data_IF_817860514862
#
_entry.id   IF_817860514862
#
_cell.length_a   1.000
_cell.length_b   1.000
_cell.length_c   1.000
_cell.angle_alpha   90.00
_cell.angle_beta   90.00
_cell.angle_gamma   90.00
#
_symmetry.space_group_name_H-M   'P 1'
#
loop_
_entity.id
_entity.type
_entity.pdbx_description
1 polymer ?
#
# COMPACT_ATOMS: atom_id res chain seq x y z
N UNK A 1 30.53 -47.47 -31.07
CA UNK A 1 30.68 -46.15 -33.36
C UNK A 1 29.52 -45.39 -33.06
N UNK A 2 28.25 -46.59 -32.63
CA UNK A 2 26.84 -45.64 -32.46
C UNK A 2 26.55 -44.02 -32.52
N UNK A 3 27.12 -44.05 -30.88
CA UNK A 3 26.75 -42.52 -30.46
C UNK A 3 27.37 -40.91 -31.22
N UNK A 4 29.07 -41.51 -31.31
CA UNK A 4 29.38 -40.58 -32.16
C UNK A 4 29.13 -40.16 -33.34
N UNK A 5 28.10 -40.92 -34.23
CA UNK A 5 27.74 -40.74 -35.80
C UNK A 5 26.26 -40.06 -34.75
N UNK A 6 25.47 -40.36 -34.32
CA UNK A 6 23.82 -39.49 -33.80
C UNK A 6 24.71 -38.39 -33.46
N UNK A 7 25.82 -38.21 -32.49
CA UNK A 7 26.01 -36.49 -32.35
C UNK A 7 26.70 -35.73 -33.14
N UNK A 8 27.54 -36.25 -34.23
CA UNK A 8 27.82 -35.39 -35.56
C UNK A 8 26.81 -35.32 -36.25
N UNK A 9 25.88 -35.78 -36.39
CA UNK A 9 24.74 -36.17 -37.26
C UNK A 9 23.85 -34.21 -36.58
N UNK A 10 23.54 -35.01 -35.33
CA UNK A 10 22.65 -33.88 -34.81
C UNK A 10 23.63 -32.11 -34.45
N UNK A 11 24.79 -32.16 -34.32
CA UNK A 11 25.68 -31.01 -34.83
C UNK A 11 25.77 -30.17 -36.04
N UNK A 12 25.57 -31.38 -37.14
CA UNK A 12 25.61 -31.12 -38.56
C UNK A 12 23.97 -30.34 -38.79
N UNK A 13 22.77 -30.90 -38.25
CA UNK A 13 21.45 -29.93 -38.13
C UNK A 13 21.19 -29.07 -37.40
N UNK A 14 22.01 -28.78 -36.39
CA UNK A 14 21.90 -28.21 -35.42
C UNK A 14 22.56 -26.02 -36.39
N UNK A 15 23.84 -26.86 -36.70
CA UNK A 15 24.64 -25.33 -36.85
C UNK A 15 24.80 -25.16 -38.60
N UNK A 16 24.91 -23.77 -39.16
CA UNK A 16 24.64 -23.76 -40.73
C UNK A 16 26.36 -24.69 -41.48
N UNK A 17 26.19 -25.09 -42.32
CA UNK A 17 27.08 -25.62 -43.47
C UNK A 17 28.40 -24.89 -43.39
N UNK A 18 28.41 -23.84 -43.90
CA UNK A 18 29.35 -22.63 -43.43
C UNK A 18 30.56 -22.31 -42.66
N UNK A 19 29.90 -22.80 -41.12
CA UNK A 19 30.81 -22.91 -40.46
C UNK A 19 31.71 -24.11 -39.70
N UNK A 20 31.26 -24.97 -40.65
CA UNK A 20 31.94 -26.39 -40.46
C UNK A 20 32.54 -27.32 -41.81
N UNK A 21 32.33 -26.04 -43.40
CA UNK A 21 32.48 -26.69 -44.43
C UNK A 21 34.10 -26.86 -44.95
N UNK A 22 35.02 -26.30 -43.84
CA UNK A 22 36.40 -26.24 -43.96
C UNK A 22 37.22 -27.43 -43.34
N UNK A 23 35.86 -28.36 -42.40
CA UNK A 23 36.11 -29.63 -42.03
C UNK A 23 35.55 -30.82 -42.81
N UNK A 24 35.11 -30.52 -43.81
CA UNK A 24 34.63 -31.86 -44.76
C UNK A 24 35.87 -32.59 -45.67
N UNK A 25 36.05 -33.25 -45.72
CA UNK A 25 36.99 -34.13 -46.57
C UNK A 25 36.46 -34.38 -47.99
N UNK A 26 37.04 -34.41 -48.81
CA UNK A 26 36.62 -34.12 -50.39
C UNK A 26 35.98 -36.12 -50.66
N UNK A 27 36.33 -36.74 -49.94
CA UNK A 27 36.38 -38.23 -50.00
C UNK A 27 35.80 -38.90 -49.13
N UNK A 28 35.53 -38.33 -47.94
CA UNK A 28 35.04 -39.17 -46.51
C UNK A 28 33.80 -38.45 -45.91
N UNK A 29 33.63 -36.86 -46.65
CA UNK A 29 32.66 -36.19 -46.22
C UNK A 29 33.09 -35.90 -44.61
N UNK A 30 32.02 -35.80 -43.76
CA UNK A 30 32.48 -35.00 -42.39
C UNK A 30 31.63 -36.93 -41.44
N UNK A 31 32.53 -38.39 -41.65
CA UNK A 31 32.28 -39.33 -41.62
C UNK A 31 33.66 -39.20 -40.39
N UNK A 32 34.22 -38.45 -40.73
CA UNK A 32 35.90 -39.29 -40.07
C UNK A 32 35.97 -37.48 -38.97
N UNK A 33 35.18 -36.96 -38.69
CA UNK A 33 35.05 -35.87 -38.19
C UNK A 33 34.90 -36.11 -36.39
N UNK A 34 35.44 -35.87 -35.36
CA UNK A 34 35.30 -36.22 -34.25
C UNK A 34 35.00 -35.12 -33.19
N UNK A 35 34.92 -34.98 -31.93
CA UNK A 35 35.09 -34.19 -30.41
C UNK A 35 35.15 -32.40 -30.91
N UNK A 36 36.42 -32.69 -32.03
CA UNK A 36 37.38 -31.45 -32.18
C UNK A 36 36.37 -31.05 -33.03
N UNK A 37 35.11 -31.04 -33.71
CA UNK A 37 34.02 -30.14 -34.21
C UNK A 37 33.83 -29.25 -33.34
N UNK A 38 33.15 -29.34 -32.29
CA UNK A 38 32.79 -28.28 -31.12
C UNK A 38 34.08 -27.32 -30.55
N UNK A 39 35.15 -28.31 -30.69
CA UNK A 39 36.29 -27.11 -30.44
C UNK A 39 36.70 -26.27 -30.93
N UNK A 40 36.77 -26.71 -32.48
CA UNK A 40 36.70 -25.57 -33.36
C UNK A 40 35.81 -24.71 -33.82
N UNK A 41 34.26 -24.90 -33.69
CA UNK A 41 33.17 -24.33 -33.32
C UNK A 41 33.67 -23.14 -32.26
N UNK A 42 33.99 -23.18 -30.96
CA UNK A 42 34.08 -22.91 -29.79
C UNK A 42 35.32 -22.06 -30.30
N UNK A 43 36.48 -22.31 -30.61
CA UNK A 43 37.62 -21.89 -30.95
C UNK A 43 37.39 -20.83 -32.05
N UNK A 44 37.06 -20.68 -32.60
CA UNK A 44 36.72 -20.03 -34.51
C UNK A 44 35.26 -19.37 -34.52
N UNK A 45 34.34 -19.31 -33.97
CA UNK A 45 33.36 -19.05 -33.85
C UNK A 45 32.56 -18.57 -32.83
N UNK A 46 32.86 -19.29 -31.52
CA UNK A 46 32.62 -19.00 -30.43
C UNK A 46 33.52 -17.60 -29.51
N UNK A 47 34.02 -16.34 -30.79
CA UNK A 47 34.63 -15.28 -30.02
C UNK A 47 33.49 -14.37 -29.53
N UNK A 48 33.83 -14.26 -28.07
CA UNK A 48 33.03 -12.92 -28.22
C UNK A 48 33.39 -11.73 -28.56
N UNK A 49 32.44 -11.04 -29.89
CA UNK A 49 33.17 -10.06 -30.58
C UNK A 49 32.60 -8.77 -29.38
N UNK A 50 33.43 -7.12 -29.68
CA UNK A 50 33.23 -6.25 -29.33
C UNK A 50 31.90 -5.87 -29.20
N UNK A 51 30.91 -6.37 -30.32
CA UNK A 51 29.51 -5.84 -30.02
C UNK A 51 28.76 -6.61 -29.01
N UNK A 52 29.29 -7.93 -29.15
CA UNK A 52 28.47 -9.16 -28.11
C UNK A 52 29.04 -8.47 -26.41
N UNK A 53 30.26 -7.73 -26.31
CA UNK A 53 30.45 -7.57 -25.22
C UNK A 53 29.49 -5.80 -24.66
N UNK A 54 29.12 -4.98 -25.98
CA UNK A 54 28.39 -3.79 -25.75
C UNK A 54 27.04 -3.71 -25.33
N UNK A 55 26.33 -5.41 -25.83
CA UNK A 55 25.44 -5.75 -25.72
C UNK A 55 24.78 -6.39 -24.33
N UNK A 56 25.88 -7.45 -23.96
CA UNK A 56 26.29 -7.17 -22.00
C UNK A 56 26.27 -6.42 -21.67
N UNK A 57 27.17 -5.07 -22.27
CA UNK A 57 26.77 -4.25 -21.29
C UNK A 57 25.99 -3.51 -21.01
N UNK A 58 24.47 -3.71 -22.12
CA UNK A 58 23.34 -2.92 -22.12
C UNK A 58 22.39 -4.12 -21.33
N UNK A 59 22.61 -5.57 -21.00
CA UNK A 59 22.02 -6.20 -20.01
C UNK A 59 22.92 -6.04 -19.14
N UNK A 60 23.85 -5.49 -18.43
CA UNK A 60 23.92 -5.34 -16.81
C UNK A 60 23.51 -3.95 -16.32
N UNK A 61 23.39 -3.30 -17.29
CA UNK A 61 22.71 -1.82 -17.23
C UNK A 61 21.44 -2.20 -16.75
N UNK A 62 20.54 -3.09 -17.35
CA UNK A 62 18.85 -3.02 -17.19
C UNK A 62 18.45 -2.64 -16.10
N UNK A 63 17.57 -1.90 -15.77
CA UNK A 63 16.61 -1.68 -14.51
C UNK A 63 16.25 -2.71 -13.95
N UNK A 64 16.65 -3.23 -12.60
CA UNK A 64 15.92 -4.17 -11.68
C UNK A 64 14.73 -3.88 -11.62
N UNK A 65 13.81 -4.41 -11.38
CA UNK A 65 12.31 -4.82 -11.54
C UNK A 65 12.39 -5.29 -9.76
N UNK A 66 11.81 -4.32 -8.68
CA UNK A 66 11.74 -4.79 -7.69
C UNK A 66 10.22 -5.70 -7.33
N UNK A 67 9.61 -6.10 -8.60
CA UNK A 67 8.29 -7.32 -8.10
C UNK A 67 9.28 -8.21 -8.17
N UNK A 68 10.41 -8.60 -8.97
CA UNK A 68 11.19 -9.92 -8.68
C UNK A 68 11.71 -9.94 -7.55
N UNK A 69 12.59 -11.43 -7.35
CA UNK A 69 13.05 -11.91 -6.36
C UNK A 69 14.56 -11.02 -6.05
N UNK A 70 15.45 -11.04 -4.90
CA UNK A 70 16.68 -10.46 -5.15
C UNK A 70 17.48 -10.74 -6.22
N UNK A 71 17.25 -12.47 -6.27
CA UNK A 71 18.43 -13.12 -6.61
C UNK A 71 18.21 -13.49 -8.16
N UNK A 72 17.31 -12.41 -8.88
CA UNK A 72 16.99 -12.39 -10.54
C UNK A 72 18.05 -10.92 -10.83
N UNK A 73 18.40 -10.19 -9.48
CA UNK A 73 19.54 -9.16 -9.92
C UNK A 73 20.61 -10.11 -9.43
N UNK A 74 21.02 -10.69 -8.79
CA UNK A 74 22.38 -11.75 -8.75
C UNK A 74 22.18 -11.95 -9.71
N UNK A 75 21.45 -13.18 -10.31
CA UNK A 75 21.42 -14.13 -11.88
C UNK A 75 22.27 -12.75 -12.87
N UNK A 76 21.49 -11.40 -12.78
CA UNK A 76 21.40 -10.38 -13.97
C UNK A 76 23.30 -10.10 -13.93
N UNK A 77 23.48 -10.10 -12.93
CA UNK A 77 25.06 -9.63 -12.59
C UNK A 77 26.04 -10.36 -12.90
N UNK A 78 25.77 -11.87 -12.55
CA UNK A 78 26.15 -13.36 -12.32
C UNK A 78 26.80 -13.55 -14.15
N UNK A 79 25.80 -13.73 -14.71
CA UNK A 79 25.34 -13.95 -16.32
C UNK A 79 26.40 -13.37 -16.67
N UNK A 80 26.19 -11.90 -16.70
CA UNK A 80 27.23 -10.63 -17.66
C UNK A 80 28.51 -10.68 -17.11
N UNK A 81 28.68 -10.99 -15.76
CA UNK A 81 30.20 -11.19 -15.38
C UNK A 81 31.11 -12.20 -15.90
N UNK A 82 29.84 -13.64 -16.23
CA UNK A 82 30.33 -15.48 -17.18
C UNK A 82 30.39 -14.57 -18.37
N UNK A 83 30.05 -14.15 -18.80
CA UNK A 83 29.52 -13.58 -20.20
C UNK A 83 30.87 -12.50 -20.60
N UNK A 84 31.05 -11.79 -19.73
CA UNK A 84 32.33 -10.88 -19.98
C UNK A 84 33.61 -11.65 -20.16
N UNK A 85 33.88 -13.02 -19.02
CA UNK A 85 34.71 -13.66 -18.67
C UNK A 85 35.35 -14.58 -20.23
N UNK A 86 34.05 -15.15 -21.00
CA UNK A 86 33.77 -15.90 -21.90
C UNK A 86 34.76 -14.64 -23.40
N UNK A 87 34.46 -13.39 -22.90
CA UNK A 87 35.32 -12.20 -24.11
C UNK A 87 36.97 -12.07 -23.57
N UNK A 88 37.45 -12.44 -22.23
CA UNK A 88 38.86 -11.90 -21.50
C UNK A 88 38.41 -10.57 -21.27
N UNK A 89 37.00 -9.80 -20.88
CA UNK A 89 37.07 -8.94 -20.27
C UNK A 89 36.30 -9.09 -19.12
N UNK A 90 36.57 -9.98 -18.19
CA UNK A 90 35.97 -10.11 -17.05
C UNK A 90 36.02 -9.02 -15.69
N UNK A 91 34.17 -8.44 -15.29
CA UNK A 91 33.97 -8.09 -14.65
C UNK A 91 34.86 -8.38 -13.43
N UNK A 92 35.72 -7.22 -12.49
CA UNK A 92 36.13 -7.06 -11.24
C UNK A 92 35.08 -7.26 -10.01
N UNK A 93 35.36 -7.79 -8.77
CA UNK A 93 34.52 -8.00 -8.07
C UNK A 93 33.52 -6.27 -7.61
N UNK A 94 34.62 -5.90 -7.34
CA UNK A 94 34.28 -4.16 -6.94
C UNK A 94 33.26 -3.49 -8.04
N UNK A 95 33.33 -3.86 -8.94
CA UNK A 95 32.10 -3.59 -10.40
C UNK A 95 31.19 -3.95 -10.25
N UNK A 96 31.04 -5.28 -10.21
CA UNK A 96 30.22 -6.35 -9.69
C UNK A 96 28.88 -5.64 -8.55
N UNK A 97 29.52 -5.47 -7.36
CA UNK A 97 28.91 -4.79 -6.36
C UNK A 97 28.70 -3.51 -6.35
N UNK A 98 29.61 -2.21 -7.22
CA UNK A 98 28.89 -1.20 -7.57
C UNK A 98 28.03 -0.87 -8.63
N UNK A 99 28.04 -1.64 -9.75
CA UNK A 99 26.80 -2.24 -10.36
C UNK A 99 25.63 -2.40 -9.69
N UNK A 100 25.41 -3.86 -8.73
CA UNK A 100 23.99 -4.12 -7.78
C UNK A 100 24.37 -3.07 -6.99
N UNK A 101 24.36 -2.21 -6.65
CA UNK A 101 24.35 -1.49 -5.46
C UNK A 101 23.71 -0.10 -6.17
N UNK A 102 23.98 0.51 -7.64
CA UNK A 102 23.63 1.42 -8.00
C UNK A 102 21.72 0.96 -8.63
N UNK A 103 21.80 -0.40 -9.29
CA UNK A 103 20.32 -0.70 -9.82
C UNK A 103 19.80 -0.89 -8.70
N UNK A 104 19.97 -1.17 -7.32
CA UNK A 104 19.52 -0.94 -6.01
C UNK A 104 19.04 0.53 -5.44
N UNK A 105 19.38 1.16 -5.48
CA UNK A 105 19.75 2.49 -5.64
C UNK A 105 18.22 3.40 -6.41
N UNK A 106 18.38 2.85 -7.62
CA UNK A 106 17.01 3.26 -8.47
C UNK A 106 15.93 2.66 -8.02
N UNK A 107 15.70 1.53 -7.24
CA UNK A 107 14.43 1.57 -6.48
C UNK A 107 14.16 1.85 -5.70
N UNK A 108 15.07 2.70 -4.90
CA UNK A 108 15.12 3.08 -3.53
C UNK A 108 14.94 1.67 -2.21
N UNK A 109 15.30 0.15 -2.52
CA UNK A 109 14.96 -0.71 -1.77
C UNK A 109 16.09 -0.51 -0.72
N UNK A 110 16.21 -1.46 0.22
CA UNK A 110 17.72 -2.12 1.34
C UNK A 110 18.38 -1.01 0.68
N UNK A 111 18.66 0.17 0.99
CA UNK A 111 19.34 1.36 0.76
C UNK A 111 20.17 0.92 2.30
N UNK A 112 19.70 0.95 3.35
CA UNK A 112 20.93 1.25 4.85
C UNK A 112 21.38 0.01 4.64
N UNK A 113 21.47 -1.43 3.94
CA UNK A 113 21.84 -2.67 3.91
C UNK A 113 23.18 -2.05 2.63
N UNK A 114 23.11 -1.50 2.04
CA UNK A 114 23.75 -0.73 0.89
C UNK A 114 24.66 0.11 1.59
N UNK A 115 24.43 1.15 2.41
CA UNK A 115 24.80 2.38 3.39
C UNK A 115 25.95 1.37 4.37
N UNK A 116 25.43 0.38 5.07
CA UNK A 116 26.30 -0.52 5.86
C UNK A 116 27.47 -1.05 4.77
N UNK A 117 27.14 -1.49 3.97
CA UNK A 117 28.06 -2.37 3.10
C UNK A 117 29.50 -1.41 2.81
N UNK A 118 29.10 0.08 2.70
CA UNK A 118 30.28 0.86 2.08
C UNK A 118 31.39 0.98 3.26
N UNK A 119 31.17 0.77 4.53
CA UNK A 119 31.77 0.88 5.54
C UNK A 119 31.92 -0.36 6.14
N UNK A 120 31.88 -1.91 5.64
CA UNK A 120 32.51 -2.88 5.94
C UNK A 120 34.38 -2.49 5.67
N UNK A 121 35.05 -3.49 6.08
CA UNK A 121 36.36 -3.86 5.53
C UNK A 121 36.89 -4.49 4.62
N UNK A 122 38.10 -3.96 3.94
CA UNK A 122 38.46 -4.45 2.49
C UNK A 122 38.52 -5.58 1.99
N UNK A 123 39.10 -6.53 3.10
CA UNK A 123 38.82 -7.88 3.41
C UNK A 123 37.37 -8.84 3.08
N UNK A 124 36.57 -8.12 3.28
CA UNK A 124 35.62 -8.41 4.04
C UNK A 124 34.48 -8.07 2.34
N UNK A 125 34.90 -7.30 1.26
CA UNK A 125 34.28 -7.09 0.24
C UNK A 125 34.76 -8.05 -0.83
N UNK A 126 33.56 -8.98 -0.52
CA UNK A 126 33.52 -10.17 -1.29
C UNK A 126 32.21 -9.90 -2.02
N UNK A 127 31.95 -10.58 -3.35
CA UNK A 127 30.85 -10.68 -3.42
C UNK A 127 29.69 -11.96 -2.77
N UNK A 128 30.51 -12.69 -2.76
CA UNK A 128 29.54 -14.11 -1.80
C UNK A 128 29.10 -13.03 -0.65
N UNK A 129 29.69 -12.66 0.35
CA UNK A 129 29.33 -11.88 1.41
C UNK A 129 28.30 -10.45 1.12
N UNK A 130 28.15 -10.04 -0.09
CA UNK A 130 27.78 -8.89 -0.20
C UNK A 130 26.48 -9.09 -0.38
N UNK A 131 26.10 -10.66 -0.96
CA UNK A 131 24.87 -11.45 -1.52
C UNK A 131 23.70 -11.59 -0.21
N UNK A 132 24.59 -12.30 0.89
CA UNK A 132 24.35 -12.42 1.97
C UNK A 132 23.63 -11.35 2.72
N UNK A 133 24.51 -10.59 2.90
CA UNK A 133 23.89 -9.57 3.91
C UNK A 133 22.90 -8.54 3.13
N UNK A 134 22.78 -8.60 1.80
CA UNK A 134 21.68 -8.07 1.01
C UNK A 134 20.33 -8.94 1.15
N UNK A 135 20.85 -10.13 0.77
CA UNK A 135 19.40 -11.15 0.97
C UNK A 135 18.76 -11.23 2.18
N UNK A 136 19.48 -11.04 3.16
CA UNK A 136 19.15 -10.68 4.91
C UNK A 136 18.21 -9.07 4.76
N UNK A 137 18.49 -7.97 4.55
CA UNK A 137 18.07 -7.11 4.30
C UNK A 137 16.63 -6.76 3.75
N UNK A 138 16.91 -7.60 2.58
CA UNK A 138 15.44 -7.81 1.29
C UNK A 138 14.71 -9.04 2.25
N UNK A 139 15.05 -10.06 2.83
CA UNK A 139 14.37 -10.55 3.66
C UNK A 139 13.52 -9.69 4.85
N UNK A 140 14.04 -8.79 5.59
CA UNK A 140 13.49 -7.84 6.57
C UNK A 140 12.77 -7.06 6.35
N UNK A 141 13.03 -6.43 5.10
CA UNK A 141 12.28 -5.33 4.18
C UNK A 141 10.65 -6.10 3.71
N UNK A 142 11.08 -7.26 3.43
CA UNK A 142 9.58 -7.68 3.07
C UNK A 142 8.84 -8.49 4.18
N UNK A 143 9.29 -8.31 5.13
CA UNK A 143 8.82 -8.75 6.66
C UNK A 143 8.46 -7.59 7.20
N UNK A 144 8.96 -6.54 7.53
CA UNK A 144 8.36 -5.23 7.76
C UNK A 144 7.06 -4.79 6.85
N UNK A 145 7.10 -5.27 5.52
CA UNK A 145 5.83 -4.71 4.79
C UNK A 145 4.27 -5.82 5.24
N UNK A 146 4.98 -6.94 5.43
CA UNK A 146 4.09 -7.65 5.71
C UNK A 146 3.99 -7.38 7.30
N UNK A 147 4.57 -6.61 8.84
CA UNK A 147 3.76 -6.57 9.36
C UNK A 147 2.62 -5.57 9.76
N UNK A 148 3.51 -4.26 8.39
CA UNK A 148 2.37 -2.98 8.47
C UNK A 148 1.16 -2.88 7.89
N UNK A 149 0.94 -3.83 6.74
CA UNK A 149 -0.11 -4.59 6.09
C UNK A 149 -0.94 -5.00 6.71
N UNK A 150 -0.47 -5.72 7.56
CA UNK A 150 -1.28 -6.51 9.15
C UNK A 150 -1.58 -5.44 9.72
N UNK A 151 -0.58 -4.60 10.82
CA UNK A 151 -1.10 -3.53 10.89
C UNK A 151 -2.71 -2.62 10.87
N UNK A 152 -1.97 -2.00 9.55
CA UNK A 152 -3.55 -1.17 8.95
C UNK A 152 -4.43 -2.25 9.08
N UNK A 153 -4.59 -3.61 8.58
CA UNK A 153 -5.83 -4.22 8.51
C UNK A 153 -6.86 -4.17 9.80
N UNK A 154 -5.92 -4.69 11.06
CA UNK A 154 -6.04 -4.59 12.31
C UNK A 154 -6.71 -3.32 12.92
N UNK A 155 -6.13 -1.94 12.33
CA UNK A 155 -6.77 -0.44 12.68
C UNK A 155 -8.20 -0.10 12.51
N UNK A 156 -8.44 -1.07 11.01
CA UNK A 156 -9.15 -0.44 10.44
C UNK A 156 -10.83 -1.00 11.35
N UNK A 157 -11.11 -2.20 11.82
CA UNK A 157 -11.98 -2.52 12.96
C UNK A 157 -11.73 -1.57 13.75
N UNK A 158 -10.74 -1.37 14.18
CA UNK A 158 -10.63 -0.11 15.66
C UNK A 158 -11.36 1.18 15.28
N UNK A 159 -11.16 1.62 14.09
CA UNK A 159 -11.58 2.88 13.59
C UNK A 159 -13.26 2.80 13.18
N UNK A 160 -13.32 1.68 12.84
CA UNK A 160 -15.37 1.18 12.68
C UNK A 160 -16.15 1.22 13.73
N UNK A 161 -15.12 0.56 14.99
CA UNK A 161 -16.12 0.41 15.69
C UNK A 161 -15.98 1.88 16.69
N UNK A 162 -14.85 2.63 16.65
CA UNK A 162 -15.07 4.09 17.35
C UNK A 162 -16.19 4.99 16.43
N UNK A 163 -16.55 4.51 14.82
CA UNK A 163 -17.04 5.49 13.90
C UNK A 163 -18.70 4.88 14.20
N UNK A 164 -18.76 3.91 14.62
CA UNK A 164 -20.34 3.05 14.91
C UNK A 164 -20.62 3.56 16.50
N UNK A 165 -19.88 3.25 17.17
CA UNK A 165 -20.05 4.21 18.54
C UNK A 165 -20.30 5.56 18.55
N UNK A 166 -19.65 6.31 17.82
CA UNK A 166 -19.52 7.87 17.47
C UNK A 166 -21.37 8.52 17.25
N UNK A 167 -21.30 7.49 16.04
CA UNK A 167 -23.07 7.43 15.33
C UNK A 167 -24.23 6.91 16.26
N UNK A 168 -23.69 5.96 16.81
CA UNK A 168 -24.92 5.58 17.54
C UNK A 168 -25.25 6.77 19.41
N UNK A 169 -24.24 7.48 19.37
CA UNK A 169 -24.10 8.78 20.65
C UNK A 169 -24.85 9.88 19.87
N UNK A 170 -24.32 10.21 18.36
CA UNK A 170 -25.25 10.86 18.06
C UNK A 170 -26.69 10.90 17.32
N UNK A 171 -27.10 9.54 17.01
CA UNK A 171 -28.32 9.42 16.76
C UNK A 171 -29.36 9.33 18.22
N UNK A 172 -28.45 8.80 19.19
CA UNK A 172 -29.33 9.47 20.74
C UNK A 172 -29.71 10.84 21.22
N UNK A 173 -28.69 11.29 20.67
CA UNK A 173 -28.18 12.74 21.37
C UNK A 173 -29.40 13.50 20.42
N UNK A 174 -29.82 13.04 18.97
CA UNK A 174 -31.33 13.65 18.34
C UNK A 174 -31.99 12.97 18.63
N UNK A 175 -32.20 12.21 19.13
CA UNK A 175 -33.36 11.27 20.09
C UNK A 175 -33.86 12.39 21.20
N UNK A 176 -32.97 12.65 21.81
CA UNK A 176 -32.93 13.39 23.34
C UNK A 176 -33.32 14.91 22.77
N UNK A 177 -32.88 15.41 21.62
CA UNK A 177 -33.57 17.34 21.33
C UNK A 177 -34.81 16.83 21.21
N UNK A 178 -35.22 16.03 19.90
CA UNK A 178 -36.04 15.94 19.63
C UNK A 178 -37.49 15.98 20.60
N UNK A 179 -37.01 14.95 21.62
CA UNK A 179 -38.05 14.99 23.16
C UNK A 179 -38.46 16.46 24.18
N UNK A 180 -36.91 16.61 23.71
CA UNK A 180 -36.92 18.41 24.73
C UNK A 180 -38.06 19.43 24.01
N UNK A 181 -37.99 19.26 22.64
CA UNK A 181 -39.07 20.62 21.61
C UNK A 181 -40.60 19.97 22.13
N UNK A 182 -40.60 18.44 22.28
CA UNK A 182 -42.40 18.15 22.42
C UNK A 182 -42.90 19.06 23.93
N UNK A 183 -41.72 18.80 24.98
CA UNK A 183 -41.83 19.01 26.18
C UNK A 183 -42.00 21.03 26.24
N UNK A 184 -41.24 21.61 25.19
CA UNK A 184 -41.72 22.83 24.89
C UNK A 184 -43.02 23.20 24.75
N UNK A 185 -43.63 22.40 23.22
CA UNK A 185 -45.19 22.91 23.38
C UNK A 185 -45.97 22.46 24.21
N UNK A 186 -45.55 20.94 24.82
CA UNK A 186 -46.61 20.93 26.30
C UNK A 186 -46.92 22.50 27.18
N UNK A 187 -45.16 22.94 27.70
CA UNK A 187 -45.11 24.25 28.53
C UNK A 187 -45.60 25.20 27.66
N UNK A 188 -45.60 25.40 26.72
CA UNK A 188 -46.58 26.57 26.09
C UNK A 188 -48.00 26.64 25.69
N UNK A 189 -48.63 25.18 25.71
CA UNK A 189 -50.20 25.22 26.17
C UNK A 189 -50.59 25.12 27.43
N UNK A 190 -49.72 25.17 28.46
CA UNK A 190 -49.97 25.03 29.71
C UNK A 190 -49.86 26.51 30.56
N UNK A 191 -49.44 27.16 29.37
CA UNK A 191 -48.78 29.05 29.60
C UNK A 191 -50.25 29.49 28.80
N UNK A 192 -50.13 29.37 27.85
CA UNK A 192 -51.91 29.54 27.51
C UNK A 192 -52.69 29.45 28.29
N UNK A 193 -53.14 28.17 28.37
CA UNK A 193 -54.12 28.14 29.37
C UNK A 193 -54.45 28.47 30.66
N UNK A 194 -52.94 28.80 31.85
CA UNK A 194 -52.80 29.94 32.72
C UNK A 194 -53.10 31.31 32.29
N UNK A 195 -53.11 31.76 31.14
CA UNK A 195 -53.50 32.89 30.70
C UNK A 195 -54.84 33.41 30.48
N UNK A 196 -55.66 32.32 30.11
CA UNK A 196 -56.83 32.11 29.60
C UNK A 196 -57.84 31.66 31.21
N UNK A 197 -57.04 31.22 32.17
CA UNK A 197 -57.68 30.78 33.61
C UNK A 197 -57.61 32.42 34.47
N UNK A 198 -56.51 33.04 33.92
CA UNK A 198 -56.21 34.21 35.03
C UNK A 198 -57.07 35.38 34.31
N UNK A 199 -57.37 35.01 33.01
CA UNK A 199 -58.27 36.67 32.63
C UNK A 199 -59.88 36.23 32.95
N UNK A 200 -60.29 35.17 32.71
CA UNK A 200 -61.56 34.25 33.29
C UNK A 200 -61.59 34.98 35.15
N UNK A 201 -60.74 34.29 35.92
CA UNK A 201 -60.29 34.99 37.21
C UNK A 201 -60.85 36.37 37.33
N UNK A 202 -60.04 37.31 36.53
CA UNK A 202 -60.19 38.97 35.92
C UNK A 202 -61.52 39.22 36.02
N UNK A 203 -62.52 38.34 34.98
CA UNK A 203 -63.63 38.84 34.91
C UNK A 203 -65.20 38.41 35.55
N UNK A 204 -64.44 36.99 36.56
CA UNK A 204 -64.98 36.80 37.27
C UNK A 204 -65.05 38.13 38.03
N UNK A 205 -63.94 38.04 39.10
CA UNK A 205 -63.91 39.06 40.05
C UNK A 205 -64.36 40.51 39.90
N UNK A 206 -64.38 41.11 38.95
CA UNK A 206 -65.05 42.45 38.88
C UNK A 206 -66.35 42.65 38.96
N UNK A 207 -67.20 41.95 38.24
CA UNK A 207 -69.03 41.99 38.25
C UNK A 207 -69.01 41.55 39.91
N UNK A 208 -68.22 40.66 40.86
CA UNK A 208 -68.47 40.23 42.19
C UNK A 208 -67.86 41.20 43.28
N UNK A 209 -67.02 41.82 42.45
CA UNK A 209 -67.18 43.54 43.29
C UNK A 209 -68.13 44.25 43.30
N UNK A 210 -68.47 44.53 42.11
CA UNK A 210 -69.94 45.55 41.74
C UNK A 210 -70.95 44.93 42.76
N UNK A 211 -71.22 43.54 42.69
CA UNK A 211 -72.69 42.66 43.03
C UNK A 211 -72.71 43.35 44.83
N UNK A 212 -71.25 43.62 45.40
CA UNK A 212 -70.77 43.36 46.79
C UNK A 212 -70.85 44.99 47.18
N UNK A 213 -71.01 45.83 46.01
CA UNK A 213 -71.42 47.34 46.29
C UNK A 213 -72.62 47.61 46.24
N UNK A 214 -73.36 47.21 45.19
CA UNK A 214 -75.09 47.37 44.96
C UNK A 214 -75.57 46.71 46.43
N UNK A 215 -74.94 45.47 47.11
CA UNK A 215 -75.61 45.26 47.78
C UNK A 215 -75.45 45.76 49.24
N UNK A 216 -74.94 46.44 49.40
CA UNK A 216 -74.17 47.52 50.41
C UNK A 216 -75.11 48.70 50.30
N UNK A 217 -75.24 49.03 49.15
CA UNK A 217 -76.23 50.23 49.14
C UNK A 217 -77.58 49.88 49.35
N UNK A 218 -77.77 48.73 48.51
CA UNK A 218 -79.18 48.32 48.94
C UNK A 218 -79.77 48.33 50.38
N UNK A 219 -78.18 47.71 51.55
CA UNK A 219 -78.99 47.50 52.71
C UNK A 219 -78.98 48.99 53.41
N UNK A 220 -78.18 50.08 53.42
CA UNK A 220 -78.21 51.48 53.63
C UNK A 220 -79.60 52.04 53.12
N UNK A 221 -79.80 51.86 51.74
CA UNK A 221 -81.50 52.70 51.60
C UNK A 221 -82.80 51.66 52.33
N UNK A 222 -82.30 50.34 52.93
CA UNK A 222 -83.85 49.59 53.35
C UNK A 222 -83.76 50.27 54.82
N UNK A 223 -82.28 50.73 55.11
CA UNK A 223 -82.52 51.66 56.38
C UNK A 223 -82.76 52.88 56.72
N UNK A 224 -82.56 53.69 55.78
CA UNK A 224 -82.91 55.04 55.72
C UNK A 224 -84.65 55.30 55.37
N UNK A 225 -85.43 54.01 54.97
CA UNK A 225 -86.56 53.69 54.44
C UNK A 225 -87.42 53.44 55.78
N UNK A 226 -86.79 53.34 57.03
CA UNK A 226 -87.08 53.27 58.51
C UNK A 226 -87.54 53.98 59.12
N UNK A 227 -86.95 55.02 58.49
CA UNK A 227 -86.66 56.51 59.03
C UNK A 227 -87.80 57.61 59.12
N UNK A 228 -88.73 57.44 58.31
CA UNK A 228 -89.96 58.38 57.90
C UNK A 228 -91.15 57.99 57.65
N UNK A 229 -91.49 57.00 58.99
CA UNK A 229 -92.71 57.08 59.23
C UNK A 229 -92.75 57.28 60.73
N UNK A 230 -92.73 58.88 61.31
CA UNK A 230 -93.16 59.01 62.66
C UNK A 230 -93.71 60.32 62.01
#
# INVERSE_FOLDING_TARGET
MSTQKKLNTQLLNVCEEMYFKGLCNRHTGYTTVTLLQLIHLYTNFGVVTPSDLEENYKRIIEPYDSTKTIETLFAQIEDSVEYADAGNSRHNTSQSIGRTDLLIFNTMMCIDACREWRKTIAVDKLWSNFKRELTHAYRDLITQQLIDSNRYNQANPIIQKFEARTNCVLERIEFEILNINGTDYLIQQCQSTITQLANTVTDITSPNTTVNILKRQIDNLQVGRGTTET
#
